data_IF_773974649843
#
_entry.id   IF_773974649843
#
_cell.length_a   1.000
_cell.length_b   1.000
_cell.length_c   1.000
_cell.angle_alpha   90.00
_cell.angle_beta   90.00
_cell.angle_gamma   90.00
#
_symmetry.space_group_name_H-M   'P 1'
#
loop_
_entity.id
_entity.type
_entity.pdbx_description
1 polymer ?
#
# COMPACT_ATOMS: atom_id res chain seq x y z
N UNK A 1 -15.13 2.13 18.13
CA UNK A 1 -15.15 3.49 16.83
C UNK A 1 -13.64 2.89 16.41
N UNK A 2 -13.30 2.18 15.08
CA UNK A 2 -12.12 2.85 14.50
C UNK A 2 -12.31 4.10 14.08
N UNK A 3 -10.78 4.30 14.37
CA UNK A 3 -10.33 5.93 14.30
C UNK A 3 -10.41 6.02 12.76
N UNK A 4 -10.68 6.93 12.45
CA UNK A 4 -10.49 7.50 10.73
C UNK A 4 -9.55 7.41 10.31
N UNK A 5 -8.75 6.89 9.14
CA UNK A 5 -7.76 6.39 8.44
C UNK A 5 -7.07 7.76 8.63
N UNK A 6 -5.60 7.70 8.90
CA UNK A 6 -4.99 9.38 8.68
C UNK A 6 -5.42 9.43 7.57
N UNK A 7 -5.19 10.84 6.71
CA UNK A 7 -5.46 11.09 5.11
C UNK A 7 -4.08 10.66 4.94
N UNK A 8 -3.14 9.87 4.45
CA UNK A 8 -1.70 10.09 4.33
C UNK A 8 -1.37 10.16 3.07
N UNK A 9 -2.38 10.49 1.70
CA UNK A 9 -2.63 10.65 0.57
C UNK A 9 -3.31 11.68 0.57
N UNK A 10 -2.75 12.72 -0.36
CA UNK A 10 -3.71 13.61 -0.66
C UNK A 10 -4.08 14.10 -2.67
N UNK A 11 -4.79 14.68 -2.95
CA UNK A 11 -5.56 13.44 -3.63
C UNK A 11 -4.57 14.16 -5.30
N UNK A 12 -3.59 14.74 -4.90
CA UNK A 12 -2.66 15.38 -5.85
C UNK A 12 -1.23 14.56 -6.32
N UNK A 13 -1.33 13.43 -4.93
CA UNK A 13 -0.49 12.55 -5.09
C UNK A 13 -0.98 11.46 -5.49
N UNK A 14 -2.52 10.76 -5.08
CA UNK A 14 -3.25 10.06 -6.10
C UNK A 14 -2.93 9.83 -7.52
N UNK A 15 -3.33 11.53 -8.12
CA UNK A 15 -2.99 11.95 -9.63
C UNK A 15 -1.81 11.36 -9.50
N UNK A 16 -0.24 11.72 -8.94
CA UNK A 16 0.46 11.29 -9.37
C UNK A 16 0.77 10.13 -9.65
N UNK A 17 0.69 9.17 -8.35
CA UNK A 17 0.77 8.00 -9.02
C UNK A 17 -0.12 7.33 -9.96
N UNK A 18 -1.24 7.62 -9.76
CA UNK A 18 -1.99 7.30 -11.24
C UNK A 18 -1.03 7.11 -12.70
N UNK A 19 -0.81 8.36 -12.42
CA UNK A 19 0.20 9.07 -13.85
C UNK A 19 1.50 8.22 -14.43
N UNK A 20 1.99 7.42 -12.87
CA UNK A 20 3.18 6.81 -12.95
C UNK A 20 3.26 5.19 -13.70
N UNK A 21 2.11 5.00 -13.08
CA UNK A 21 1.67 3.96 -13.79
C UNK A 21 0.93 3.63 -15.78
N UNK A 22 0.49 5.17 -15.85
CA UNK A 22 0.11 5.12 -17.24
C UNK A 22 -1.25 4.93 -17.05
N UNK A 23 -2.17 5.37 -15.61
CA UNK A 23 -3.68 5.17 -15.44
C UNK A 23 -4.49 6.20 -15.44
N UNK A 24 -5.27 6.20 -16.31
CA UNK A 24 -5.91 7.57 -16.49
C UNK A 24 -7.62 7.15 -15.79
N UNK A 25 -7.90 7.53 -14.52
CA UNK A 25 -9.47 7.49 -14.07
C UNK A 25 -10.21 8.29 -14.26
N UNK A 26 -11.63 7.99 -14.38
CA UNK A 26 -12.55 8.79 -14.00
C UNK A 26 -12.60 9.31 -12.11
N UNK A 27 -13.31 10.43 -12.40
CA UNK A 27 -13.36 11.18 -11.00
C UNK A 27 -14.24 9.81 -9.78
N UNK A 28 -15.01 9.37 -10.01
CA UNK A 28 -15.54 8.30 -8.88
C UNK A 28 -14.55 7.03 -8.97
N UNK A 29 -14.10 7.01 -9.38
CA UNK A 29 -12.19 5.67 -9.84
C UNK A 29 -11.18 6.52 -8.53
N UNK A 30 -11.50 7.85 -8.87
CA UNK A 30 -10.47 8.21 -8.25
C UNK A 30 -9.92 8.47 -6.82
N UNK A 31 -11.57 9.27 -6.52
CA UNK A 31 -11.85 8.71 -4.59
C UNK A 31 -12.23 7.17 -4.44
N UNK A 32 -11.92 6.44 -4.93
CA UNK A 32 -11.96 5.45 -4.50
C UNK A 32 -11.03 4.74 -4.35
N UNK A 33 -9.95 5.26 -5.30
CA UNK A 33 -8.45 5.04 -5.21
C UNK A 33 -8.16 5.81 -3.83
N UNK A 34 -8.28 6.70 -3.76
CA UNK A 34 -7.90 7.10 -2.52
C UNK A 34 -8.37 7.13 -1.46
N UNK A 35 -9.43 6.29 -1.22
CA UNK A 35 -9.87 5.97 -0.20
C UNK A 35 -9.62 4.35 0.48
N UNK A 36 -8.84 3.84 -0.52
CA UNK A 36 -8.04 2.45 -0.56
C UNK A 36 -6.60 2.85 -0.01
N UNK A 37 -5.77 3.48 -0.65
CA UNK A 37 -4.55 3.83 -0.44
C UNK A 37 -4.26 4.62 1.13
N UNK A 38 -5.52 5.20 1.70
CA UNK A 38 -5.69 5.14 3.08
C UNK A 38 -5.83 3.78 3.83
N UNK A 39 -6.44 3.37 3.15
CA UNK A 39 -6.35 2.16 3.86
C UNK A 39 -5.65 1.27 4.02
N UNK A 40 -5.04 1.14 2.68
CA UNK A 40 -3.65 0.29 2.73
C UNK A 40 -2.75 0.53 3.22
N UNK A 41 -2.19 2.02 3.37
CA UNK A 41 -1.40 2.54 3.98
C UNK A 41 -1.45 2.51 5.77
N UNK A 42 -2.75 2.68 6.07
CA UNK A 42 -2.90 2.42 7.70
C UNK A 42 -2.66 1.10 8.10
N UNK A 43 -3.33 0.32 7.07
CA UNK A 43 -3.18 -1.65 7.68
C UNK A 43 -1.51 -2.00 7.51
N UNK A 44 -0.82 -1.21 6.32
CA UNK A 44 0.68 -1.81 6.30
C UNK A 44 1.54 -1.20 7.44
N UNK A 45 0.81 0.32 7.88
CA UNK A 45 1.32 0.73 9.31
C UNK A 45 1.38 -0.13 10.80
N UNK A 46 0.09 -1.00 10.38
CA UNK A 46 -0.27 -1.51 11.90
C UNK A 46 0.36 -2.89 11.82
N UNK A 47 1.01 -3.19 10.65
CA UNK A 47 1.92 -4.92 10.57
C UNK A 47 3.28 -4.18 11.39
N UNK A 48 3.43 -4.96 12.23
CA UNK A 48 5.32 -4.89 12.84
C UNK A 48 6.15 -5.70 12.08
N UNK A 49 6.72 -4.29 11.76
CA UNK A 49 8.20 -5.12 11.01
C UNK A 49 9.21 -5.42 11.61
N UNK A 50 9.89 -6.58 11.25
CA UNK A 50 11.00 -6.63 11.90
C UNK A 50 11.70 -5.60 11.88
N UNK A 51 12.65 -5.23 13.00
CA UNK A 51 14.08 -4.31 12.74
C UNK A 51 15.10 -4.02 12.52
N UNK A 52 15.69 -5.55 12.04
CA UNK A 52 16.75 -5.52 10.88
C UNK A 52 16.15 -6.84 10.13
N UNK A 53 16.84 -6.81 9.33
CA UNK A 53 16.53 -7.43 7.84
C UNK A 53 17.62 -8.99 8.07
N UNK A 54 18.41 -8.95 9.09
CA UNK A 54 19.34 -10.25 9.27
C UNK A 54 18.51 -11.31 9.84
N UNK A 55 17.38 -10.77 10.63
CA UNK A 55 16.37 -11.93 11.30
C UNK A 55 15.13 -11.72 10.95
N UNK A 56 14.77 -11.07 9.36
CA UNK A 56 13.79 -12.03 7.94
C UNK A 56 14.26 -13.50 7.82
N UNK A 57 13.41 -14.63 8.10
CA UNK A 57 13.61 -15.49 7.72
C UNK A 57 14.16 -15.55 5.99
N UNK A 58 15.14 -16.37 5.72
CA UNK A 58 15.75 -16.01 4.77
C UNK A 58 15.21 -16.90 3.37
N UNK A 59 15.22 -15.96 2.52
CA UNK A 59 14.55 -16.32 1.06
C UNK A 59 14.80 -17.61 0.86
N UNK A 60 15.30 -18.86 1.45
CA UNK A 60 15.41 -20.41 0.65
C UNK A 60 13.90 -20.59 0.93
N UNK A 61 12.94 -19.66 -0.17
CA UNK A 61 12.32 -21.09 -0.95
C UNK A 61 12.82 -21.78 -1.48
N UNK A 62 12.95 -23.16 -1.11
CA UNK A 62 13.31 -24.64 -1.53
C UNK A 62 12.46 -24.95 -2.79
N UNK A 63 12.74 -24.29 -3.75
CA UNK A 63 11.21 -24.94 -4.79
C UNK A 63 11.47 -26.47 -4.95
N UNK A 64 10.73 -27.04 -5.59
CA UNK A 64 10.63 -28.33 -5.50
C UNK A 64 11.74 -28.90 -6.72
N UNK A 65 12.52 -29.97 -6.13
CA UNK A 65 13.31 -30.04 -7.58
C UNK A 65 12.74 -31.42 -8.08
N UNK A 66 11.75 -31.67 -9.15
CA UNK A 66 11.28 -32.74 -9.55
C UNK A 66 12.02 -34.55 -9.27
#
# INVERSE_FOLDING_TARGET
MPNPPKELWTADEIAAHCRRFGLSLPEPLMKRMHELSANVSQTGMDIARMPSKDCEPALTFKMPVE
#
